data_IF_837440343807
#
_entry.id   IF_837440343807
#
_cell.length_a   1.000
_cell.length_b   1.000
_cell.length_c   1.000
_cell.angle_alpha   90.00
_cell.angle_beta   90.00
_cell.angle_gamma   90.00
#
_symmetry.space_group_name_H-M   'P 1'
#
loop_
_entity.id
_entity.type
_entity.pdbx_description
1 polymer ?
#
# COMPACT_ATOMS: atom_id res chain seq x y z
N UNK A 1 -16.15 -18.21 -7.61
CA UNK A 1 -16.07 -17.60 -6.15
C UNK A 1 -15.13 -16.16 -6.34
N UNK A 2 -15.68 -15.72 -5.96
CA UNK A 2 -15.76 -14.11 -5.84
C UNK A 2 -14.70 -13.91 -4.83
N UNK A 3 -13.12 -13.27 -5.73
CA UNK A 3 -11.87 -12.58 -5.31
C UNK A 3 -12.17 -11.68 -4.22
N UNK A 4 -11.76 -11.52 -3.14
CA UNK A 4 -11.64 -10.10 -2.47
C UNK A 4 -11.04 -9.44 -3.06
N UNK A 5 -11.20 -8.36 -3.34
CA UNK A 5 -10.22 -6.98 -3.56
C UNK A 5 -10.06 -6.31 -2.76
N UNK A 6 -8.92 -5.51 -2.89
CA UNK A 6 -8.54 -4.17 -2.42
C UNK A 6 -9.52 -3.30 -1.82
N UNK A 7 -9.15 -2.74 -0.33
CA UNK A 7 -9.88 -1.63 -0.55
C UNK A 7 -9.90 -0.62 -1.25
N UNK A 8 -11.26 -0.34 -1.67
CA UNK A 8 -11.74 0.49 -2.22
C UNK A 8 -11.99 1.76 -1.76
N UNK A 9 -12.44 1.93 -0.91
CA UNK A 9 -12.52 3.01 0.27
C UNK A 9 -11.29 3.99 0.44
N UNK A 10 -10.71 3.15 1.30
CA UNK A 10 -8.93 3.35 1.09
C UNK A 10 -8.26 4.20 0.12
N UNK A 11 -8.23 3.23 -1.32
CA UNK A 11 -7.38 3.88 -2.19
C UNK A 11 -8.13 5.59 -2.57
N UNK A 12 -9.87 5.49 -2.48
CA UNK A 12 -10.21 6.55 -2.80
C UNK A 12 -9.89 7.69 -1.46
N UNK A 13 -10.08 7.60 -0.62
CA UNK A 13 -9.93 8.07 0.42
C UNK A 13 -7.99 9.26 0.47
N UNK A 14 -7.14 8.26 0.37
CA UNK A 14 -5.58 8.65 -0.54
C UNK A 14 -5.50 9.07 -1.53
N UNK A 15 -6.67 9.30 -2.33
CA UNK A 15 -6.49 10.60 -3.35
C UNK A 15 -5.75 9.83 -4.18
N UNK A 16 -5.59 7.90 -4.80
CA UNK A 16 -4.66 7.40 -5.52
C UNK A 16 -5.45 7.72 -6.91
N UNK A 17 -5.96 7.87 -7.37
CA UNK A 17 -7.05 8.06 -8.48
C UNK A 17 -6.71 9.28 -9.15
N UNK A 18 -5.98 10.32 -8.51
CA UNK A 18 -5.56 11.72 -8.74
C UNK A 18 -3.79 11.51 -9.41
N UNK A 19 -3.27 10.41 -8.51
CA UNK A 19 -1.40 10.28 -8.86
C UNK A 19 -1.90 9.49 -10.52
N UNK A 20 -2.61 8.56 -10.42
CA UNK A 20 -2.35 7.38 -11.72
C UNK A 20 -2.98 8.65 -12.89
N UNK A 21 -3.84 9.64 -12.93
CA UNK A 21 -4.59 10.71 -13.75
C UNK A 21 -3.04 11.32 -13.90
N UNK A 22 -2.78 12.15 -12.95
CA UNK A 22 -1.53 13.08 -13.53
C UNK A 22 -0.33 12.17 -13.77
N UNK A 23 0.18 11.52 -13.13
CA UNK A 23 1.22 11.02 -13.69
C UNK A 23 1.28 9.48 -15.04
N UNK A 24 0.09 8.81 -14.96
CA UNK A 24 -0.19 8.63 -16.44
C UNK A 24 0.61 7.25 -15.81
N UNK A 25 0.15 6.37 -14.64
CA UNK A 25 0.60 5.60 -14.31
C UNK A 25 -0.26 4.43 -14.76
N UNK A 26 0.32 3.67 -15.88
CA UNK A 26 -0.52 2.53 -16.68
C UNK A 26 -0.34 1.19 -17.00
N UNK A 27 0.30 0.98 -15.63
CA UNK A 27 0.56 -0.17 -15.16
C UNK A 27 -0.23 -1.21 -14.68
N UNK A 28 -1.29 -1.63 -14.68
CA UNK A 28 -2.50 -1.93 -14.26
C UNK A 28 -1.93 -2.64 -12.70
N UNK A 29 -0.92 -3.93 -13.55
CA UNK A 29 -0.24 -4.59 -12.39
C UNK A 29 0.34 -4.19 -11.59
N UNK A 30 1.26 -2.89 -11.54
CA UNK A 30 1.98 -2.23 -10.55
C UNK A 30 0.97 -1.63 -9.35
N UNK A 31 0.14 -1.22 -10.28
CA UNK A 31 -1.03 -0.10 -9.00
C UNK A 31 -1.50 -1.53 -8.58
N UNK A 32 -2.20 -2.55 -9.15
CA UNK A 32 -3.15 -3.11 -8.04
C UNK A 32 -2.08 -3.68 -7.10
N UNK A 33 -0.62 -4.18 -7.25
CA UNK A 33 0.15 -4.22 -6.31
C UNK A 33 0.17 -3.48 -5.12
N UNK A 34 0.30 -2.01 -5.24
CA UNK A 34 0.45 -1.15 -4.32
C UNK A 34 -0.87 -1.01 -3.54
N UNK A 35 -1.88 -0.70 -4.24
CA UNK A 35 -3.25 -1.21 -3.93
C UNK A 35 -3.43 -2.30 -2.61
N UNK A 36 -2.96 -3.33 -2.99
CA UNK A 36 -3.12 -4.91 -2.06
C UNK A 36 -2.27 -4.16 -0.84
N UNK A 37 -0.81 -3.60 -1.36
CA UNK A 37 0.11 -3.37 -0.44
C UNK A 37 -1.20 -2.15 1.10
N UNK A 38 -1.41 -1.02 0.81
CA UNK A 38 -2.08 -0.38 1.32
C UNK A 38 -2.64 -0.76 2.12
N UNK A 39 -4.22 -1.71 1.26
CA UNK A 39 -4.74 -2.47 2.24
C UNK A 39 -4.50 -3.70 3.16
N UNK A 40 -3.40 -3.97 2.73
CA UNK A 40 -2.71 -5.35 4.06
C UNK A 40 -2.46 -4.33 5.19
N UNK A 41 -1.94 -3.08 4.64
CA UNK A 41 -1.43 -2.46 5.93
C UNK A 41 -2.70 -1.82 7.02
N UNK A 42 -3.81 -1.14 5.69
CA UNK A 42 -4.64 -1.09 6.62
C UNK A 42 -5.87 -1.72 7.55
N UNK A 43 -5.61 -2.74 6.87
CA UNK A 43 -6.54 -4.37 7.59
C UNK A 43 -5.11 -4.76 8.96
N UNK A 44 -4.54 -4.79 8.73
CA UNK A 44 -3.15 -5.39 9.70
C UNK A 44 -3.03 -4.15 11.19
N UNK A 45 -3.54 -2.77 10.85
CA UNK A 45 -3.46 -2.13 12.02
C UNK A 45 -4.60 -1.21 11.98
N UNK A 46 -5.15 -0.88 11.30
CA UNK A 46 -6.33 0.39 11.58
C UNK A 46 -7.26 -0.42 11.81
N UNK A 47 -7.54 -1.60 11.67
CA UNK A 47 -9.12 -2.56 11.89
C UNK A 47 -8.86 -3.52 13.10
N UNK A 48 -7.26 -3.72 13.30
CA UNK A 48 -7.18 -4.85 14.66
C UNK A 48 -7.27 -4.05 15.80
N UNK A 49 -6.87 -2.24 15.89
CA UNK A 49 -7.04 -1.97 16.73
C UNK A 49 -8.48 -1.46 17.78
N UNK A 50 -9.27 -1.73 16.60
CA UNK A 50 -10.72 -1.46 16.10
C UNK A 50 -10.90 -2.91 17.47
N UNK A 51 -10.44 -3.88 17.49
CA UNK A 51 -11.10 -4.89 18.21
C UNK A 51 -11.84 -5.94 17.28
N UNK A 52 -11.32 -6.21 16.38
CA UNK A 52 -12.68 -7.07 15.66
C UNK A 52 -10.91 -8.70 15.07
N UNK A 53 -10.91 -9.17 15.95
CA UNK A 53 -9.53 -9.49 15.83
C UNK A 53 -9.17 -10.59 14.87
N UNK A 54 -9.85 -11.99 14.41
CA UNK A 54 -9.30 -12.71 13.23
C UNK A 54 -9.61 -12.42 12.23
N UNK A 55 -10.96 -12.35 11.74
CA UNK A 55 -10.99 -11.89 10.35
C UNK A 55 -10.51 -10.94 9.65
N UNK A 56 -9.89 -9.48 10.18
CA UNK A 56 -8.90 -8.59 9.61
C UNK A 56 -7.43 -8.74 9.28
N UNK A 57 -7.14 -9.42 10.27
CA UNK A 57 -5.88 -10.41 10.38
C UNK A 57 -5.53 -11.21 9.27
N UNK A 58 -6.37 -11.72 8.56
CA UNK A 58 -6.46 -12.96 7.87
C UNK A 58 -7.05 -12.29 6.61
N UNK A 59 -7.64 -11.13 6.11
CA UNK A 59 -7.67 -10.21 5.25
C UNK A 59 -6.07 -9.49 4.84
N UNK A 60 -5.20 -9.08 5.83
CA UNK A 60 -4.47 -8.52 5.66
C UNK A 60 -3.14 -9.46 5.14
N UNK A 61 -2.83 -10.76 5.47
CA UNK A 61 -2.07 -11.74 5.23
C UNK A 61 -2.63 -12.01 3.45
N UNK A 62 -3.76 -12.36 3.26
CA UNK A 62 -4.74 -12.51 2.14
C UNK A 62 -3.75 -11.27 0.95
N UNK A 63 -4.03 -10.28 1.16
CA UNK A 63 -4.01 -9.00 0.93
C UNK A 63 -2.14 -8.98 0.41
N UNK A 64 -1.52 -8.86 1.50
CA UNK A 64 -0.02 -9.43 1.38
C UNK A 64 0.57 -10.33 0.57
N UNK A 65 -0.48 -11.87 -0.22
CA UNK A 65 -0.06 -12.49 -0.66
C UNK A 65 -0.79 -12.18 -2.14
N UNK A 66 -1.51 -11.34 -2.46
CA UNK A 66 -1.87 -11.14 -3.86
C UNK A 66 -1.03 -9.82 -4.17
N UNK A 67 -0.20 -9.09 -3.70
CA UNK A 67 0.50 -8.03 -4.12
C UNK A 67 1.95 -9.02 -4.03
N UNK A 68 1.88 -9.74 -3.55
CA UNK A 68 3.68 -10.72 -3.95
C UNK A 68 3.30 -11.26 -5.18
N UNK A 69 1.92 -11.83 -5.44
CA UNK A 69 1.63 -12.62 -6.12
C UNK A 69 1.74 -12.02 -7.90
N UNK A 70 1.25 -10.80 -7.26
CA UNK A 70 1.16 -9.56 -8.48
C UNK A 70 2.67 -9.50 -9.17
N UNK A 71 3.63 -9.08 -8.39
CA UNK A 71 4.98 -8.74 -8.18
C UNK A 71 6.11 -9.75 -8.40
N UNK A 72 5.27 -11.24 -8.63
CA UNK A 72 6.35 -12.16 -8.91
C UNK A 72 7.38 -12.88 -9.79
N UNK A 73 7.10 -11.89 -10.73
CA UNK A 73 7.78 -12.13 -12.17
C UNK A 73 8.32 -10.88 -12.28
N UNK A 74 8.72 -9.58 -12.01
CA UNK A 74 9.64 -8.24 -11.47
C UNK A 74 9.80 -8.47 -9.98
N UNK A 75 11.05 -9.08 -9.89
CA UNK A 75 11.23 -9.91 -8.74
C UNK A 75 12.22 -8.42 -7.88
N UNK A 76 13.02 -7.49 -8.79
CA UNK A 76 13.39 -6.23 -8.55
C UNK A 76 11.89 -4.92 -7.67
N UNK A 77 11.21 -5.09 -8.54
CA UNK A 77 10.30 -4.34 -7.57
C UNK A 77 9.16 -5.17 -6.42
N UNK A 78 9.81 -6.33 -6.23
CA UNK A 78 9.06 -7.25 -5.68
C UNK A 78 10.13 -6.76 -3.89
N UNK A 79 10.96 -6.89 -4.50
CA UNK A 79 12.18 -7.01 -3.30
C UNK A 79 11.93 -5.48 -2.54
N UNK A 80 12.22 -4.03 -3.82
CA UNK A 80 11.41 -3.08 -3.18
C UNK A 80 10.66 -2.72 -2.25
N UNK A 81 9.42 -3.26 -2.94
CA UNK A 81 8.37 -3.15 -1.89
C UNK A 81 7.91 -3.80 -0.77
N UNK A 82 8.94 -5.09 -0.51
CA UNK A 82 9.34 -6.08 0.48
C UNK A 82 10.04 -5.61 1.43
N UNK A 83 11.01 -4.34 0.98
CA UNK A 83 11.53 -3.63 1.98
C UNK A 83 10.68 -2.87 2.97
N UNK A 84 10.18 -2.10 2.03
CA UNK A 84 9.28 -1.33 2.62
C UNK A 84 7.97 -1.61 3.48
N UNK A 85 7.86 -2.80 3.36
CA UNK A 85 6.20 -2.95 3.91
C UNK A 85 6.71 -3.78 5.22
N UNK A 86 8.22 -4.62 5.23
CA UNK A 86 9.31 -5.07 6.23
C UNK A 86 9.53 -3.79 6.88
N UNK A 87 10.07 -2.80 6.74
CA UNK A 87 10.31 -1.76 7.29
C UNK A 87 9.42 -0.73 8.08
N UNK A 88 8.22 -0.64 7.63
CA UNK A 88 7.10 0.13 8.02
C UNK A 88 6.28 -1.10 8.94
N UNK A 89 6.22 -2.02 8.90
CA UNK A 89 6.08 -2.76 9.92
C UNK A 89 6.60 -3.02 11.49
N UNK A 90 7.44 -2.91 11.16
CA UNK A 90 8.76 -2.98 12.05
C UNK A 90 8.57 -1.36 12.63
N UNK A 91 8.51 -0.22 11.69
CA UNK A 91 8.66 0.99 12.62
C UNK A 91 7.07 1.51 13.29
N UNK A 92 5.61 0.72 12.72
CA UNK A 92 4.43 0.64 13.23
C UNK A 92 4.66 0.12 14.28
N UNK A 93 5.03 -1.46 15.21
CA UNK A 93 5.68 -2.28 15.70
C UNK A 93 6.11 -1.69 17.26
N UNK A 94 7.04 -0.86 16.70
CA UNK A 94 8.46 0.28 17.58
C UNK A 94 7.99 1.75 18.27
N UNK A 95 6.50 1.88 17.79
CA UNK A 95 6.12 2.90 17.27
C UNK A 95 6.94 3.99 17.01
N UNK A 96 7.87 4.08 16.08
CA UNK A 96 8.65 4.72 15.56
C UNK A 96 7.94 5.90 14.16
N UNK A 97 6.83 4.79 13.54
CA UNK A 97 6.51 5.51 12.32
C UNK A 97 4.89 5.36 12.41
N UNK A 98 4.04 6.42 12.00
CA UNK A 98 2.73 6.42 12.13
C UNK A 98 2.20 6.12 10.92
N UNK A 99 0.90 5.51 10.46
CA UNK A 99 0.15 5.14 9.80
C UNK A 99 0.22 5.44 8.20
N UNK A 100 -0.03 6.99 8.54
CA UNK A 100 0.01 7.86 7.39
C UNK A 100 1.71 8.07 6.76
N UNK A 101 2.87 8.17 7.83
CA UNK A 101 4.28 8.01 7.24
C UNK A 101 4.53 6.84 6.57
N UNK A 102 3.44 5.54 7.16
CA UNK A 102 4.14 4.36 6.57
C UNK A 102 3.15 3.95 4.65
N UNK A 103 2.55 4.70 4.87
CA UNK A 103 1.13 4.96 3.69
C UNK A 103 2.25 5.51 2.43
N UNK A 104 2.82 7.25 3.01
CA UNK A 104 3.41 7.80 2.00
C UNK A 104 4.85 6.38 1.78
N UNK A 105 5.57 6.49 2.45
CA UNK A 105 6.56 5.54 1.99
C UNK A 105 6.40 4.39 1.06
N UNK A 106 5.28 3.84 0.58
CA UNK A 106 4.44 2.73 -0.08
C UNK A 106 4.26 3.79 -1.49
N UNK A 107 3.45 4.68 -0.95
CA UNK A 107 2.94 5.27 -2.29
C UNK A 107 4.76 5.90 -3.11
N UNK A 108 5.45 6.44 -2.05
CA UNK A 108 6.73 6.78 -2.75
C UNK A 108 7.41 5.84 -3.74
N UNK A 109 7.79 4.37 -2.90
CA UNK A 109 7.94 3.25 -3.43
C UNK A 109 7.16 3.07 -4.75
N UNK A 110 5.94 3.16 -5.19
CA UNK A 110 4.67 3.16 -6.23
C UNK A 110 5.41 4.36 -7.25
N UNK A 111 5.99 5.70 -7.11
CA UNK A 111 6.57 6.25 -7.74
C UNK A 111 8.22 5.93 -8.28
N UNK A 112 8.51 5.36 -7.71
CA UNK A 112 9.87 4.36 -8.00
C UNK A 112 9.55 3.77 -9.17
N UNK A 113 8.59 2.60 -9.13
CA UNK A 113 8.45 1.93 -10.12
C UNK A 113 8.04 2.55 -11.55
N UNK A 114 8.05 3.88 -11.61
CA UNK A 114 7.93 3.89 -12.90
C UNK A 114 8.77 5.27 -13.12
N UNK A 115 9.88 5.29 -12.46
CA UNK A 115 10.84 6.17 -12.14
C UNK A 115 10.76 7.40 -12.11
N UNK A 116 9.62 7.72 -11.28
CA UNK A 116 9.29 9.12 -10.45
C UNK A 116 9.44 9.68 -9.26
N UNK A 117 10.07 10.79 -8.80
CA UNK A 117 10.21 10.90 -7.35
C UNK A 117 8.67 11.63 -7.32
N UNK A 118 8.25 11.20 -5.55
CA UNK A 118 7.63 11.55 -4.94
C UNK A 118 7.77 13.01 -4.13
N UNK A 119 7.74 13.88 -4.49
CA UNK A 119 8.08 15.20 -3.82
C UNK A 119 6.58 15.99 -3.01
N UNK A 120 6.98 17.06 -2.46
CA UNK A 120 6.20 17.66 -0.91
C UNK A 120 4.78 18.11 -1.96
N UNK A 121 4.88 18.42 -2.99
CA UNK A 121 3.24 18.75 -3.38
C UNK A 121 2.82 17.69 -3.47
N UNK A 122 3.26 16.55 -4.00
CA UNK A 122 2.46 15.02 -4.39
C UNK A 122 2.21 14.74 -2.80
N UNK A 123 2.98 14.94 -1.67
CA UNK A 123 2.92 14.57 -0.24
C UNK A 123 1.27 15.56 0.39
N UNK A 124 1.80 16.85 0.00
CA UNK A 124 0.30 17.43 0.08
C UNK A 124 -0.42 17.12 -0.20
N UNK A 125 -1.18 16.30 -1.61
CA UNK A 125 -2.01 16.38 -2.23
C UNK A 125 -2.48 14.77 -2.10
N UNK A 126 -1.96 13.62 -0.89
CA UNK A 126 -2.22 12.68 -0.10
C UNK A 126 -2.98 13.40 0.77
N UNK A 127 -4.56 12.48 1.10
CA UNK A 127 -4.66 12.33 2.09
C UNK A 127 -4.36 11.58 3.25
N UNK A 128 -4.20 12.13 4.59
CA UNK A 128 -4.17 11.52 5.93
C UNK A 128 -5.31 10.39 5.70
N UNK A 129 -4.98 9.23 6.79
CA UNK A 129 -6.43 8.43 7.38
C UNK A 129 -6.23 8.68 8.74
#
# INVERSE_FOLDING_TARGET
MERYTYNKELIEKLNIKYFIEKYNLNNEKHNLAIFYALSSVYEHHCRVEQKIPTKNLLFGDYYSFVYYSLLKYDLDKLILLTDVMKTGYLGLTKLTMDINSFNRTIISQWFDFYNLTFDEKDSQALISL
#
